data_IF_051219785003
#
_entry.id   IF_051219785003
#
_cell.length_a   1.000
_cell.length_b   1.000
_cell.length_c   1.000
_cell.angle_alpha   90.00
_cell.angle_beta   90.00
_cell.angle_gamma   90.00
#
_symmetry.space_group_name_H-M   'P 1'
#
loop_
_entity.id
_entity.type
_entity.pdbx_description
1 polymer ?
#
# COMPACT_ATOMS: atom_id res chain seq x y z
N UNK A 1 -18.57 11.90 15.10
CA UNK A 1 -17.17 10.95 14.92
C UNK A 1 -17.43 11.10 13.80
N UNK A 2 -16.70 11.75 12.77
CA UNK A 2 -16.22 11.68 11.38
C UNK A 2 -16.44 10.42 10.28
N UNK A 3 -17.23 9.87 9.30
CA UNK A 3 -16.97 8.91 8.51
C UNK A 3 -15.44 8.29 8.45
N UNK A 4 -14.74 9.19 7.83
CA UNK A 4 -13.83 8.75 7.85
C UNK A 4 -12.46 8.17 8.65
N UNK A 5 -12.96 8.93 9.60
CA UNK A 5 -11.85 8.11 10.93
C UNK A 5 -12.16 6.54 10.90
N UNK A 6 -13.83 6.32 10.69
CA UNK A 6 -14.44 4.94 11.28
C UNK A 6 -13.86 4.38 9.58
N UNK A 7 -13.92 4.64 8.54
CA UNK A 7 -13.28 4.08 7.56
C UNK A 7 -12.23 2.87 7.79
N UNK A 8 -11.53 4.38 7.98
CA UNK A 8 -9.61 4.34 8.42
C UNK A 8 -9.57 2.78 9.21
N UNK A 9 -10.12 3.29 10.39
CA UNK A 9 -10.37 1.90 11.12
C UNK A 9 -10.71 0.76 10.67
N UNK A 10 -11.90 0.83 10.02
CA UNK A 10 -12.54 -0.26 9.45
C UNK A 10 -11.65 -1.03 8.70
N UNK A 11 -10.34 -0.28 7.46
CA UNK A 11 -9.46 -0.64 6.86
C UNK A 11 -8.30 -1.23 7.63
N UNK A 12 -7.45 -1.09 8.66
CA UNK A 12 -6.73 -0.98 9.43
C UNK A 12 -6.85 -2.59 10.30
N UNK A 13 -8.30 -2.64 10.82
CA UNK A 13 -8.59 -4.24 10.93
C UNK A 13 -8.50 -5.09 10.08
N UNK A 14 -9.26 -4.64 8.74
CA UNK A 14 -9.17 -6.02 7.96
C UNK A 14 -7.53 -6.55 7.01
N UNK A 15 -6.61 -5.15 7.28
CA UNK A 15 -5.42 -5.11 6.60
C UNK A 15 -4.73 -5.82 7.88
N UNK A 16 -4.50 -5.65 9.18
CA UNK A 16 -3.72 -6.26 10.18
C UNK A 16 -3.29 -7.69 10.21
N UNK A 17 -4.35 -8.85 9.67
CA UNK A 17 -3.86 -10.00 9.49
C UNK A 17 -3.58 -10.42 8.37
N UNK A 18 -3.22 -9.71 7.50
CA UNK A 18 -2.86 -9.65 5.76
C UNK A 18 -1.12 -10.14 5.96
N UNK A 19 -0.78 -11.83 5.72
CA UNK A 19 0.32 -11.87 5.80
C UNK A 19 0.93 -10.87 4.75
N UNK A 20 2.28 -10.88 4.96
CA UNK A 20 3.39 -10.10 4.64
C UNK A 20 3.78 -11.54 3.17
N UNK A 21 3.46 -10.43 1.45
CA UNK A 21 3.78 -11.72 0.80
C UNK A 21 5.67 -12.01 0.80
N UNK A 22 6.39 -11.77 1.40
CA UNK A 22 7.90 -12.06 1.60
C UNK A 22 8.79 -13.68 1.64
N UNK A 23 7.00 -14.33 1.86
CA UNK A 23 7.92 -15.80 1.89
C UNK A 23 7.23 -16.47 1.27
N UNK A 24 6.08 -16.53 0.09
CA UNK A 24 5.31 -17.60 -0.64
C UNK A 24 6.13 -18.05 -1.41
N UNK A 25 6.40 -17.34 -2.22
CA UNK A 25 7.40 -17.80 -3.63
C UNK A 25 8.98 -17.57 -3.32
N UNK A 26 10.01 -18.39 -3.62
CA UNK A 26 11.50 -18.56 -3.85
C UNK A 26 11.51 -17.16 -4.04
N UNK A 27 13.01 -16.89 -3.36
CA UNK A 27 13.71 -15.38 -3.61
C UNK A 27 13.58 -15.91 -5.62
N UNK A 28 13.90 -15.08 -6.44
CA UNK A 28 13.85 -15.15 -7.68
C UNK A 28 13.43 -16.30 -8.78
N UNK A 29 11.88 -16.31 -8.32
CA UNK A 29 10.61 -16.88 -9.02
C UNK A 29 9.36 -16.24 -8.66
N UNK A 30 8.73 -15.81 -9.88
CA UNK A 30 7.50 -15.66 -9.90
C UNK A 30 6.35 -16.44 -9.66
N UNK A 31 5.21 -15.71 -9.40
CA UNK A 31 3.89 -16.45 -9.17
C UNK A 31 3.31 -17.40 -10.18
N UNK A 32 3.38 -17.08 -11.93
CA UNK A 32 3.24 -17.58 -12.53
C UNK A 32 4.13 -18.95 -12.86
N UNK A 33 5.40 -18.82 -12.71
CA UNK A 33 6.18 -19.99 -13.37
C UNK A 33 5.91 -20.83 -11.80
N UNK A 34 5.99 -20.42 -10.52
CA UNK A 34 6.41 -21.23 -9.60
C UNK A 34 4.91 -22.03 -9.55
N UNK A 35 3.56 -21.45 -9.96
CA UNK A 35 2.46 -22.59 -9.62
C UNK A 35 2.13 -23.31 -11.08
N UNK A 36 2.67 -22.73 -11.95
CA UNK A 36 2.89 -23.57 -13.19
C UNK A 36 3.50 -25.13 -13.13
N UNK A 37 4.93 -24.96 -12.65
CA UNK A 37 5.97 -25.95 -12.33
C UNK A 37 5.15 -27.05 -11.19
N UNK A 38 4.55 -26.24 -9.57
CA UNK A 38 3.73 -26.89 -8.98
C UNK A 38 2.79 -27.90 -9.53
N UNK A 39 1.51 -27.10 -10.15
CA UNK A 39 0.42 -27.93 -11.15
C UNK A 39 1.12 -29.29 -12.15
N UNK A 40 2.87 -29.07 -12.48
CA UNK A 40 3.10 -30.21 -13.65
C UNK A 40 2.76 -29.53 -14.87
N UNK A 41 2.69 -28.46 -15.27
CA UNK A 41 2.65 -27.38 -16.34
C UNK A 41 3.10 -27.42 -17.09
N UNK A 42 3.57 -27.38 -18.75
CA UNK A 42 4.51 -27.14 -19.52
C UNK A 42 4.11 -25.82 -19.47
N UNK A 43 5.46 -25.31 -20.21
CA UNK A 43 4.99 -23.29 -20.71
C UNK A 43 3.80 -23.48 -22.02
N UNK A 44 4.12 -24.91 -22.70
CA UNK A 44 3.26 -24.92 -23.75
C UNK A 44 1.87 -25.00 -23.82
N UNK A 45 2.32 -25.75 -22.71
CA UNK A 45 0.44 -26.20 -22.57
C UNK A 45 -0.29 -24.84 -21.67
N UNK A 46 0.66 -23.95 -20.94
CA UNK A 46 0.03 -22.80 -19.96
C UNK A 46 -0.35 -22.21 -21.72
N UNK A 47 0.31 -21.65 -22.65
CA UNK A 47 0.54 -21.02 -23.73
C UNK A 47 -0.97 -21.36 -24.71
N UNK A 48 -0.96 -22.83 -25.08
CA UNK A 48 -2.42 -23.22 -25.38
C UNK A 48 -3.47 -22.87 -24.86
N UNK A 49 -3.79 -22.68 -23.16
CA UNK A 49 -4.76 -22.49 -22.67
C UNK A 49 -5.17 -21.27 -22.39
N UNK A 50 -4.02 -20.08 -22.69
CA UNK A 50 -3.98 -18.60 -22.46
C UNK A 50 -3.84 -18.13 -24.20
N UNK A 51 -4.24 -19.39 -25.35
CA UNK A 51 -3.98 -18.71 -26.73
C UNK A 51 -2.74 -17.63 -26.97
N UNK A 52 -1.88 -17.81 -26.46
CA UNK A 52 -0.55 -17.42 -26.94
C UNK A 52 0.58 -18.34 -27.31
N UNK A 53 1.32 -17.73 -27.55
CA UNK A 53 2.57 -18.36 -28.18
C UNK A 53 3.67 -18.68 -26.73
N UNK A 54 4.37 -19.92 -26.71
CA UNK A 54 5.51 -20.65 -25.99
C UNK A 54 6.42 -19.19 -25.34
N UNK A 55 7.00 -18.60 -26.19
CA UNK A 55 7.76 -17.17 -25.89
C UNK A 55 7.22 -16.48 -25.17
N UNK A 56 5.97 -15.93 -25.46
CA UNK A 56 5.27 -15.25 -25.21
C UNK A 56 5.18 -15.69 -23.10
N UNK A 57 4.82 -16.73 -22.97
CA UNK A 57 4.85 -17.35 -21.59
C UNK A 57 5.95 -17.30 -21.08
N UNK A 58 7.54 -17.26 -21.47
CA UNK A 58 8.40 -17.21 -21.01
C UNK A 58 8.98 -15.74 -20.35
N UNK A 59 8.58 -14.71 -21.52
CA UNK A 59 8.98 -13.34 -21.15
C UNK A 59 8.01 -13.11 -20.07
N UNK A 60 7.03 -13.74 -19.75
CA UNK A 60 5.69 -13.19 -18.79
C UNK A 60 6.22 -14.01 -17.47
N UNK A 61 6.73 -15.07 -17.48
CA UNK A 61 7.66 -15.53 -16.20
C UNK A 61 8.87 -14.99 -16.04
N UNK A 62 9.55 -14.46 -16.75
CA UNK A 62 11.12 -13.50 -16.56
C UNK A 62 10.35 -11.96 -16.25
N UNK A 63 9.35 -11.08 -16.31
CA UNK A 63 8.98 -10.08 -16.68
C UNK A 63 7.91 -9.69 -15.48
N UNK A 64 7.51 -10.71 -14.47
CA UNK A 64 6.11 -10.77 -14.47
C UNK A 64 5.55 -9.72 -13.74
N UNK A 65 6.43 -8.68 -12.41
CA UNK A 65 6.60 -7.50 -11.77
C UNK A 65 5.90 -6.54 -12.92
N UNK A 66 6.42 -6.72 -14.33
CA UNK A 66 5.59 -5.38 -14.99
C UNK A 66 5.06 -5.65 -15.97
N UNK A 67 3.69 -6.76 -15.72
CA UNK A 67 2.92 -7.14 -16.36
C UNK A 67 1.31 -6.48 -15.83
N UNK A 68 0.81 -6.62 -16.91
CA UNK A 68 -0.41 -5.42 -16.64
C UNK A 68 -1.34 -6.00 -15.58
N UNK A 69 -2.34 -5.62 -14.48
CA UNK A 69 -3.16 -6.66 -13.68
C UNK A 69 -3.87 -7.16 -14.39
N UNK A 70 -4.64 -6.85 -15.46
CA UNK A 70 -5.32 -6.98 -16.79
C UNK A 70 -4.72 -8.67 -17.09
N UNK A 71 -3.41 -9.00 -17.71
CA UNK A 71 -2.27 -9.93 -18.12
C UNK A 71 -2.78 -10.88 -16.88
N UNK A 72 -1.95 -10.70 -15.56
CA UNK A 72 -2.31 -11.48 -14.11
C UNK A 72 -3.29 -11.95 -14.30
N UNK A 73 -4.16 -11.39 -13.85
CA UNK A 73 -5.63 -12.47 -13.99
C UNK A 73 -5.93 -12.90 -14.81
N UNK A 74 -5.76 -12.59 -16.44
CA UNK A 74 -6.31 -14.22 -16.85
C UNK A 74 -5.14 -14.71 -17.32
N UNK A 75 -4.04 -15.03 -16.96
CA UNK A 75 -2.66 -15.80 -16.29
C UNK A 75 -3.45 -16.52 -15.27
N UNK A 76 -3.90 -16.31 -14.22
CA UNK A 76 -4.18 -16.55 -12.60
C UNK A 76 -5.61 -17.73 -13.27
N UNK A 77 -6.65 -17.01 -13.89
CA UNK A 77 -7.58 -18.15 -14.24
C UNK A 77 -7.05 -18.89 -15.12
N UNK A 78 -6.02 -19.15 -15.68
CA UNK A 78 -5.31 -19.98 -17.16
C UNK A 78 -5.02 -20.97 -15.91
N UNK A 79 -4.25 -20.84 -14.96
CA UNK A 79 -3.97 -21.45 -13.55
C UNK A 79 -4.74 -22.07 -13.03
N UNK A 80 -6.44 -21.83 -13.06
CA UNK A 80 -7.23 -22.29 -12.10
C UNK A 80 -7.17 -21.31 -10.85
N UNK A 81 -6.52 -20.34 -10.97
CA UNK A 81 -6.63 -19.60 -9.55
C UNK A 81 -7.29 -18.00 -9.48
N UNK A 82 -7.08 -17.58 -7.92
CA UNK A 82 -7.96 -15.93 -8.13
C UNK A 82 -6.82 -15.25 -8.26
N UNK A 83 -6.86 -14.10 -9.10
CA UNK A 83 -6.01 -13.38 -8.59
C UNK A 83 -6.22 -12.04 -7.87
N UNK A 84 -5.59 -12.15 -6.37
CA UNK A 84 -5.95 -11.08 -5.51
C UNK A 84 -4.92 -9.94 -5.44
N UNK A 85 -5.46 -8.89 -5.40
CA UNK A 85 -4.01 -8.00 -4.94
C UNK A 85 -4.86 -6.97 -3.92
N UNK A 86 -3.85 -6.50 -2.52
CA UNK A 86 -4.16 -5.61 -1.38
C UNK A 86 -3.28 -4.59 -1.68
N UNK A 87 -3.77 -3.29 -1.13
CA UNK A 87 -3.08 -2.30 -0.39
C UNK A 87 -2.33 -2.91 1.11
N UNK A 88 -1.53 -3.21 1.37
CA UNK A 88 -1.03 -3.46 2.77
C UNK A 88 -0.27 -2.21 3.27
N UNK A 89 -0.72 -1.66 4.87
CA UNK A 89 0.21 -0.63 4.54
C UNK A 89 1.85 -0.91 5.48
N UNK A 90 2.59 -0.22 5.43
CA UNK A 90 4.10 -0.59 5.95
C UNK A 90 3.76 -0.85 7.62
N UNK A 91 3.04 -0.05 8.27
CA UNK A 91 2.45 0.65 9.37
C UNK A 91 0.64 0.01 9.64
N UNK A 92 -0.13 1.23 9.99
CA UNK A 92 -1.71 1.58 9.34
C UNK A 92 -2.10 2.43 8.80
N UNK A 93 -3.23 2.71 8.40
CA UNK A 93 -3.90 3.68 7.85
C UNK A 93 -3.68 4.77 9.14
N UNK A 94 -3.98 4.69 9.92
CA UNK A 94 -4.32 5.30 10.81
C UNK A 94 -2.68 6.22 11.13
N UNK A 95 -1.72 5.90 10.94
CA UNK A 95 -0.36 6.15 11.62
C UNK A 95 0.17 6.71 10.30
N UNK A 96 -0.29 6.45 9.06
CA UNK A 96 0.14 7.54 7.76
C UNK A 96 -0.53 8.62 7.96
N UNK A 97 -2.24 8.76 8.30
CA UNK A 97 -2.48 10.01 8.43
C UNK A 97 -1.88 10.62 9.45
N UNK A 98 -1.69 10.17 10.75
CA UNK A 98 -0.98 10.87 11.97
C UNK A 98 0.52 11.85 11.78
N UNK A 99 1.34 10.81 11.34
CA UNK A 99 2.36 10.99 10.43
C UNK A 99 2.85 11.79 9.68
N UNK A 100 1.71 12.27 9.27
CA UNK A 100 1.67 13.19 7.65
C UNK A 100 1.08 14.49 8.58
N UNK A 101 0.27 14.15 9.38
CA UNK A 101 -0.76 15.69 10.36
C UNK A 101 0.58 16.59 10.84
N UNK A 102 1.53 15.58 11.68
CA UNK A 102 2.51 15.71 12.39
C UNK A 102 3.78 16.60 11.35
N UNK A 103 3.52 16.18 10.35
CA UNK A 103 5.00 16.49 9.24
C UNK A 103 4.45 18.32 8.99
N UNK A 104 3.09 18.11 8.42
CA UNK A 104 2.53 19.07 8.10
C UNK A 104 2.69 20.37 8.87
N UNK A 105 2.50 19.87 10.36
CA UNK A 105 2.19 20.67 11.41
C UNK A 105 3.82 21.78 11.35
N UNK A 106 4.78 20.64 11.89
CA UNK A 106 6.46 20.93 12.04
C UNK A 106 6.36 22.15 10.90
N UNK A 107 6.00 21.86 9.49
CA UNK A 107 6.49 22.68 8.31
C UNK A 107 5.69 23.79 8.51
N UNK A 108 4.47 24.23 8.98
CA UNK A 108 3.86 25.70 9.03
C UNK A 108 4.55 26.18 10.41
N UNK A 109 4.63 25.64 11.14
CA UNK A 109 5.22 26.41 12.71
C UNK A 109 6.92 26.31 12.21
N UNK A 110 7.48 26.13 11.95
CA UNK A 110 9.20 26.64 11.32
C UNK A 110 8.85 27.33 10.68
N UNK A 111 7.77 27.73 9.17
CA UNK A 111 7.57 28.82 8.68
C UNK A 111 7.22 29.95 8.97
N UNK A 112 6.42 29.79 10.22
CA UNK A 112 6.20 30.67 10.84
C UNK A 112 6.93 31.12 11.78
N UNK A 113 7.21 32.47 12.32
CA UNK A 113 8.20 32.74 13.92
C UNK A 113 7.16 33.20 14.84
N UNK A 114 6.92 31.90 14.89
CA UNK A 114 5.85 31.23 15.91
C UNK A 114 6.68 31.29 17.91
N UNK A 115 7.90 31.21 17.60
CA UNK A 115 8.97 31.16 18.69
C UNK A 115 8.57 32.32 19.99
N UNK A 116 8.44 33.15 19.63
CA UNK A 116 7.73 34.19 19.88
C UNK A 116 6.67 34.57 21.07
N UNK A 117 5.42 34.03 20.11
CA UNK A 117 4.56 33.86 20.34
C UNK A 117 3.75 32.56 21.28
N UNK A 118 4.85 31.40 21.21
CA UNK A 118 4.33 30.60 22.19
C UNK A 118 5.11 30.62 23.54
N UNK A 119 6.45 30.98 23.50
CA UNK A 119 7.06 31.65 24.81
C UNK A 119 6.13 32.48 25.54
N UNK A 120 5.41 33.48 24.81
CA UNK A 120 4.80 34.05 25.70
C UNK A 120 3.28 33.54 26.24
N UNK A 121 2.87 32.49 26.11
CA UNK A 121 2.04 31.58 26.06
C UNK A 121 2.55 30.42 26.97
N UNK A 122 3.74 29.96 27.05
CA UNK A 122 4.04 28.68 28.08
C UNK A 122 3.72 27.27 27.34
N UNK A 123 3.42 27.05 26.53
CA UNK A 123 3.10 26.67 25.06
C UNK A 123 4.89 25.68 24.85
N UNK A 124 4.92 24.66 24.83
CA UNK A 124 5.88 23.81 23.96
C UNK A 124 5.37 23.67 22.45
N UNK A 125 6.56 23.83 21.58
CA UNK A 125 6.30 23.46 20.36
C UNK A 125 5.93 22.40 19.87
N UNK A 126 6.12 20.97 20.58
CA UNK A 126 6.33 19.67 20.51
C UNK A 126 4.35 19.92 20.71
N UNK A 127 3.86 20.36 21.94
CA UNK A 127 2.56 20.51 22.14
C UNK A 127 1.11 21.30 21.02
N UNK A 128 2.32 22.32 20.50
CA UNK A 128 1.79 23.28 19.60
C UNK A 128 1.28 21.86 18.05
N UNK A 129 2.26 21.11 17.73
CA UNK A 129 2.46 20.43 16.58
C UNK A 129 1.34 19.42 17.22
N UNK A 130 1.11 19.03 17.74
CA UNK A 130 0.04 17.64 18.01
C UNK A 130 -1.02 18.60 18.11
N UNK A 131 -1.70 19.73 18.66
CA UNK A 131 -2.69 20.49 18.63
C UNK A 131 -3.17 20.83 17.25
N UNK A 132 -2.08 21.87 16.50
CA UNK A 132 -2.62 21.23 15.10
C UNK A 132 -2.50 20.08 14.28
N UNK A 133 -1.71 19.12 14.39
CA UNK A 133 -2.33 17.81 13.65
C UNK A 133 -3.73 17.01 14.34
N UNK A 134 -3.67 17.30 15.25
CA UNK A 134 -5.39 17.01 15.99
C UNK A 134 -6.34 17.70 14.97
N UNK A 135 -5.86 19.01 15.32
CA UNK A 135 -7.07 20.09 13.91
C UNK A 135 -7.04 19.71 12.64
N UNK A 136 -6.01 18.93 11.83
CA UNK A 136 -5.88 18.73 10.88
C UNK A 136 -6.52 17.35 10.16
N UNK A 137 -6.52 16.13 11.67
CA UNK A 137 -6.85 15.24 11.46
C UNK A 137 -8.88 15.54 11.65
N UNK A 138 -9.17 16.07 12.35
CA UNK A 138 -10.28 16.10 12.09
C UNK A 138 -11.02 16.56 11.77
N UNK A 139 -10.41 18.00 10.79
CA UNK A 139 -11.38 19.55 10.37
C UNK A 139 -10.75 19.45 9.27
N UNK A 140 -9.72 19.53 9.16
CA UNK A 140 -8.52 19.71 7.60
C UNK A 140 -7.71 18.85 7.16
N UNK A 141 -8.24 17.37 7.17
CA UNK A 141 -7.19 16.26 6.49
C UNK A 141 -6.64 16.58 5.41
N UNK A 142 -7.54 17.10 3.85
CA UNK A 142 -6.81 17.29 3.24
C UNK A 142 -5.39 18.27 3.07
N UNK A 143 -5.13 18.95 4.08
CA UNK A 143 -4.65 19.81 3.66
C UNK A 143 -2.89 19.21 4.39
N UNK A 144 -2.64 18.48 4.68
CA UNK A 144 -1.81 17.35 4.74
C UNK A 144 -1.26 16.98 4.08
N UNK A 145 -1.60 17.15 3.12
CA UNK A 145 -1.55 16.55 1.64
C UNK A 145 -0.38 17.15 0.44
N UNK A 146 -1.31 18.58 0.87
CA UNK A 146 -0.87 19.86 0.00
C UNK A 146 0.87 20.02 0.53
#
# INVERSE_FOLDING_TARGET
MDARILHIKALDKKTSDLKSANNIIPKGSGWINSVREAIGMTASQLAKRLGVTQPRITKMESNEENLKLSTMKKVAEALNCEFVYYFKPKTSFQDIVEEQAVKKSYEILKNVNINMALENQGISIEDAIKDFASDFINNKTKQIWD
#
